data_IF_755371563145
#
_entry.id   IF_755371563145
#
_cell.length_a   1.000
_cell.length_b   1.000
_cell.length_c   1.000
_cell.angle_alpha   90.00
_cell.angle_beta   90.00
_cell.angle_gamma   90.00
#
_symmetry.space_group_name_H-M   'P 1'
#
loop_
_entity.id
_entity.type
_entity.pdbx_description
1 polymer ?
#
# COMPACT_ATOMS: atom_id res chain seq x y z
N UNK A 1 -10.22 -0.04 -24.63
CA UNK A 1 -10.75 0.91 -23.60
C UNK A 1 -10.62 0.73 -22.02
N UNK A 2 -10.64 1.36 -21.58
CA UNK A 2 -10.00 0.88 -19.69
C UNK A 2 -11.51 0.82 -19.20
N UNK A 3 -11.73 -0.52 -18.38
CA UNK A 3 -13.07 -0.60 -17.70
C UNK A 3 -12.28 -0.35 -16.09
N UNK A 4 -11.18 -0.89 -16.11
CA UNK A 4 -11.24 -0.80 -14.35
C UNK A 4 -9.48 -0.33 -14.12
N UNK A 5 -9.39 0.35 -13.21
CA UNK A 5 -8.38 1.12 -12.67
C UNK A 5 -7.64 0.10 -11.82
N UNK A 6 -6.54 -0.58 -11.27
CA UNK A 6 -6.46 -0.69 -9.93
C UNK A 6 -4.95 0.47 -8.80
N UNK A 7 -4.87 0.49 -7.93
CA UNK A 7 -4.36 1.09 -7.25
C UNK A 7 -3.80 0.74 -6.29
N UNK A 8 -2.04 0.52 -6.14
CA UNK A 8 -1.57 0.64 -4.85
C UNK A 8 -2.18 1.67 -3.91
N UNK A 9 -1.80 1.12 -2.84
CA UNK A 9 -2.14 2.43 -1.30
C UNK A 9 -1.34 3.21 -0.57
N UNK A 10 -0.08 2.85 -0.52
CA UNK A 10 0.93 3.14 0.63
C UNK A 10 1.81 4.10 -0.69
N UNK A 11 2.76 5.19 -0.31
CA UNK A 11 2.92 6.19 -1.23
C UNK A 11 2.16 6.67 -2.81
N UNK A 12 0.76 5.56 -3.27
CA UNK A 12 0.35 6.11 -4.27
C UNK A 12 -1.00 7.00 -4.32
N UNK A 13 -1.29 6.50 -2.94
CA UNK A 13 -2.96 7.22 -2.39
C UNK A 13 -2.77 7.53 -0.93
N UNK A 14 -1.91 6.85 -0.10
CA UNK A 14 -1.80 7.46 1.14
C UNK A 14 0.39 7.12 1.60
N UNK A 15 0.20 8.67 2.40
CA UNK A 15 1.45 8.41 3.19
C UNK A 15 1.45 8.29 4.69
N UNK A 16 2.01 6.95 5.27
CA UNK A 16 1.79 6.64 6.99
C UNK A 16 3.07 7.51 7.41
N UNK A 17 3.02 8.84 7.35
CA UNK A 17 3.95 9.83 8.18
C UNK A 17 4.02 9.40 9.94
N UNK A 18 5.00 9.63 10.25
CA UNK A 18 5.38 9.91 11.69
C UNK A 18 4.93 11.45 12.43
N UNK A 19 4.36 11.17 13.53
CA UNK A 19 3.67 12.11 13.68
C UNK A 19 4.66 13.19 14.81
N UNK A 20 4.35 14.39 14.92
CA UNK A 20 5.14 14.96 15.91
C UNK A 20 6.14 14.52 17.14
N UNK A 21 5.31 13.42 17.90
CA UNK A 21 5.45 12.44 19.31
C UNK A 21 4.95 11.60 19.37
N UNK A 22 4.65 11.04 20.12
CA UNK A 22 4.32 9.46 20.38
C UNK A 22 4.54 8.14 19.49
N UNK A 23 5.60 8.16 18.83
CA UNK A 23 5.97 7.84 17.46
C UNK A 23 6.43 6.31 18.50
N UNK A 24 6.32 5.09 17.46
CA UNK A 24 6.70 3.86 18.00
C UNK A 24 8.27 3.90 18.36
N UNK A 25 9.59 4.37 17.28
CA UNK A 25 10.80 4.71 17.98
C UNK A 25 10.82 5.08 19.34
N UNK A 26 10.19 6.49 19.27
CA UNK A 26 10.60 7.09 20.75
C UNK A 26 10.16 6.37 22.08
N UNK A 27 8.64 5.54 21.73
CA UNK A 27 8.63 4.72 22.47
C UNK A 27 9.56 3.57 23.02
N UNK A 28 10.15 3.49 22.05
CA UNK A 28 11.47 2.60 22.54
C UNK A 28 12.62 2.85 22.83
N UNK A 29 13.06 4.54 22.62
CA UNK A 29 14.14 5.20 22.30
C UNK A 29 15.19 4.69 21.58
N UNK A 30 14.91 4.39 20.05
CA UNK A 30 15.01 4.50 19.12
C UNK A 30 15.05 5.70 18.04
N UNK A 31 16.12 6.07 17.39
CA UNK A 31 15.90 6.37 16.04
C UNK A 31 15.11 5.95 15.17
N UNK A 32 14.27 6.70 13.88
CA UNK A 32 13.34 6.36 13.21
C UNK A 32 13.91 5.37 12.10
N UNK A 33 15.33 4.91 12.25
CA UNK A 33 16.00 4.31 11.00
C UNK A 33 16.53 2.97 11.66
N UNK A 34 16.63 2.67 12.91
CA UNK A 34 17.26 1.96 13.72
C UNK A 34 15.45 0.94 14.16
N UNK A 35 14.23 1.72 13.90
CA UNK A 35 12.58 1.02 14.50
C UNK A 35 12.39 0.60 13.32
N UNK A 36 12.90 1.14 11.91
CA UNK A 36 12.75 0.90 10.17
C UNK A 36 13.54 -0.37 9.90
N UNK A 37 14.59 -0.81 10.57
CA UNK A 37 15.56 -1.98 10.44
C UNK A 37 14.82 -3.24 11.29
N UNK A 38 14.07 -2.90 12.32
CA UNK A 38 13.30 -4.34 13.01
C UNK A 38 11.87 -4.05 12.19
N UNK A 39 11.21 -3.10 11.98
CA UNK A 39 9.98 -3.09 11.74
C UNK A 39 9.24 -3.28 10.33
N UNK A 40 10.35 -3.36 9.17
CA UNK A 40 10.82 -3.73 7.58
C UNK A 40 11.49 -5.03 7.69
N UNK A 41 12.12 -6.05 8.77
CA UNK A 41 12.70 -6.79 8.10
C UNK A 41 12.13 -7.79 7.31
N UNK A 42 13.33 -8.09 6.15
CA UNK A 42 12.30 -8.93 5.23
C UNK A 42 11.61 -9.88 5.35
N UNK A 43 12.07 -10.80 6.93
CA UNK A 43 11.44 -11.92 6.81
C UNK A 43 10.36 -11.70 7.35
N UNK A 44 10.31 -10.84 8.37
CA UNK A 44 9.13 -10.31 9.29
C UNK A 44 7.95 -10.10 8.31
N UNK A 45 8.25 -9.16 7.75
CA UNK A 45 7.54 -8.41 6.47
C UNK A 45 6.93 -9.68 5.36
N UNK A 46 7.33 -10.37 4.56
CA UNK A 46 6.90 -11.38 4.53
C UNK A 46 6.07 -11.70 4.56
N UNK A 47 6.45 -12.60 6.10
CA UNK A 47 5.18 -13.20 7.14
C UNK A 47 4.07 -12.48 7.30
N UNK A 48 4.05 -11.35 8.03
CA UNK A 48 3.05 -10.68 8.42
C UNK A 48 2.26 -9.83 7.27
N UNK A 49 2.68 -9.81 5.57
CA UNK A 49 1.82 -9.45 4.78
C UNK A 49 1.30 -10.65 4.09
N UNK A 50 1.65 -11.73 4.08
CA UNK A 50 1.17 -12.96 3.54
C UNK A 50 -0.44 -13.68 4.27
N UNK A 51 -0.08 -13.06 6.16
CA UNK A 51 -1.26 -13.11 6.70
C UNK A 51 -0.56 -14.60 7.75
N UNK A 52 0.78 -14.72 7.18
CA UNK A 52 1.12 -16.06 8.50
C UNK A 52 1.03 -14.98 10.30
N UNK A 53 1.49 -14.26 10.37
CA UNK A 53 1.35 -13.35 11.46
C UNK A 53 -0.26 -12.83 11.31
N UNK A 54 -1.01 -13.65 12.27
CA UNK A 54 -2.49 -12.75 12.23
C UNK A 54 -2.93 -11.74 12.99
N UNK A 55 -2.25 -11.49 14.09
CA UNK A 55 -2.71 -10.57 15.30
C UNK A 55 -1.97 -9.53 15.29
N UNK A 56 -2.38 -8.33 15.76
CA UNK A 56 -1.88 -7.16 15.90
C UNK A 56 -0.51 -7.16 16.79
N UNK A 57 -0.59 -7.90 17.98
CA UNK A 57 -0.12 -8.12 19.24
C UNK A 57 0.96 -8.63 18.80
N UNK A 58 0.89 -10.31 17.77
CA UNK A 58 1.63 -10.71 17.27
C UNK A 58 2.77 -10.26 16.32
N UNK A 59 2.45 -9.22 15.62
CA UNK A 59 3.26 -8.49 14.85
C UNK A 59 3.97 -7.71 15.83
N UNK A 60 3.55 -7.05 16.65
CA UNK A 60 4.58 -6.23 17.78
C UNK A 60 5.64 -6.97 18.33
N UNK A 61 5.09 -8.56 19.00
CA UNK A 61 6.10 -9.24 20.00
C UNK A 61 6.72 -9.77 18.60
N UNK A 62 6.57 -10.10 17.37
CA UNK A 62 7.99 -10.61 16.50
C UNK A 62 8.85 -9.51 16.40
N UNK A 63 8.42 -7.93 16.01
CA UNK A 63 8.80 -7.17 15.59
C UNK A 63 10.24 -6.68 17.11
N UNK A 64 9.88 -6.75 18.16
CA UNK A 64 10.56 -6.15 19.52
C UNK A 64 11.31 -7.39 19.41
N UNK A 65 10.86 -8.63 19.06
CA UNK A 65 11.85 -9.90 19.45
C UNK A 65 13.33 -9.79 18.88
N UNK A 66 13.33 -9.52 17.81
CA UNK A 66 14.26 -8.97 16.77
C UNK A 66 15.44 -8.02 17.79
N UNK A 67 14.90 -7.70 18.58
CA UNK A 67 15.74 -5.92 19.24
C UNK A 67 16.94 -6.97 20.31
N UNK A 68 18.19 -6.27 20.97
CA UNK A 68 19.04 -6.78 21.61
C UNK A 68 18.63 -6.31 22.68
N UNK A 69 17.78 -6.09 23.55
CA UNK A 69 16.90 -5.54 24.37
C UNK A 69 15.76 -6.12 25.01
N UNK A 70 15.01 -6.27 26.44
CA UNK A 70 14.30 -6.61 26.90
C UNK A 70 12.90 -5.34 26.28
N UNK A 71 11.84 -5.53 25.97
CA UNK A 71 10.65 -4.74 25.48
C UNK A 71 9.84 -4.76 26.70
N UNK A 72 9.13 -4.38 27.60
CA UNK A 72 8.02 -4.72 28.80
C UNK A 72 7.13 -4.69 28.12
N UNK A 73 5.61 -5.25 28.50
CA UNK A 73 4.49 -5.81 27.92
C UNK A 73 3.81 -4.02 27.74
N UNK A 74 3.93 -3.20 28.79
CA UNK A 74 3.28 -1.56 28.36
C UNK A 74 3.50 -1.40 27.00
N UNK A 75 5.39 -1.01 27.09
CA UNK A 75 5.83 -0.62 25.62
C UNK A 75 4.98 -0.92 24.45
N UNK A 76 4.85 -2.42 24.51
CA UNK A 76 4.55 -3.08 23.51
C UNK A 76 2.98 -2.57 22.97
N UNK A 77 2.49 -2.41 24.01
CA UNK A 77 0.96 -2.16 23.56
C UNK A 77 1.11 -0.79 23.17
N UNK A 78 1.64 -0.11 24.02
CA UNK A 78 1.82 1.91 23.47
C UNK A 78 2.65 2.17 21.73
N UNK A 79 3.84 0.94 21.29
CA UNK A 79 3.88 0.71 20.04
C UNK A 79 3.16 0.19 19.09
N UNK A 80 2.29 -0.99 19.49
CA UNK A 80 1.19 -0.92 19.10
C UNK A 80 -0.34 -0.20 18.44
N UNK A 81 -0.49 0.68 19.58
CA UNK A 81 -1.34 1.65 19.81
C UNK A 81 -0.89 2.82 18.36
N UNK A 82 0.48 3.33 18.90
CA UNK A 82 0.99 4.40 17.89
C UNK A 82 1.22 4.18 16.37
N UNK A 83 1.49 2.71 16.22
CA UNK A 83 1.30 1.96 14.60
C UNK A 83 0.09 2.64 14.06
N UNK A 84 -1.20 1.43 14.59
CA UNK A 84 -2.03 1.76 14.37
C UNK A 84 -2.87 3.76 14.44
N UNK A 85 -2.54 4.05 15.21
CA UNK A 85 -2.73 5.41 14.92
C UNK A 85 -2.36 6.26 13.85
N UNK A 86 -1.27 5.86 13.43
CA UNK A 86 -0.36 5.91 12.48
C UNK A 86 -1.01 5.79 11.01
N UNK A 87 -1.15 4.39 10.73
CA UNK A 87 -1.96 3.55 10.16
C UNK A 87 -3.51 4.80 9.71
N UNK A 88 -4.09 4.51 10.62
CA UNK A 88 -5.44 5.42 11.02
C UNK A 88 -5.45 6.49 10.24
N UNK A 89 -4.44 7.62 10.92
CA UNK A 89 -4.88 8.57 9.91
C UNK A 89 -3.98 8.88 8.94
N UNK A 90 -2.73 7.93 8.58
CA UNK A 90 -3.07 7.92 6.86
C UNK A 90 -4.14 7.75 5.70
N UNK A 91 -5.07 6.85 6.65
CA UNK A 91 -6.11 5.77 5.57
C UNK A 91 -7.21 7.23 6.00
N UNK A 92 -7.59 8.38 6.95
CA UNK A 92 -8.41 9.44 6.91
C UNK A 92 -7.67 10.64 6.25
N UNK A 93 -6.30 10.99 6.14
CA UNK A 93 -6.29 11.71 5.66
C UNK A 93 -5.83 12.28 4.19
N UNK A 94 -6.93 11.83 3.58
CA UNK A 94 -6.80 11.56 1.84
C UNK A 94 -7.31 13.61 1.34
N UNK A 95 -6.16 13.70 0.06
CA UNK A 95 -6.16 14.68 -0.71
C UNK A 95 -7.42 15.18 -1.35
N UNK A 96 -7.94 16.31 -1.33
CA UNK A 96 -8.83 16.37 -1.82
C UNK A 96 -8.72 16.00 -3.55
N UNK A 97 -7.63 16.59 -4.07
CA UNK A 97 -7.31 15.76 -5.65
C UNK A 97 -7.57 14.07 -5.97
N UNK A 98 -6.96 13.29 -5.03
CA UNK A 98 -7.35 12.05 -4.54
C UNK A 98 -8.60 11.94 -5.05
N UNK A 99 -9.80 12.54 -4.22
CA UNK A 99 -11.10 12.21 -3.46
C UNK A 99 -12.01 12.31 -5.38
N UNK A 100 -11.79 13.87 -5.35
CA UNK A 100 -12.41 14.47 -6.94
C UNK A 100 -11.50 13.19 -7.92
N UNK A 101 -10.61 13.22 -8.04
CA UNK A 101 -10.25 12.21 -9.22
C UNK A 101 -10.95 10.84 -9.48
N UNK A 102 -10.97 9.64 -8.25
CA UNK A 102 -12.00 8.99 -7.92
C UNK A 102 -13.28 9.13 -8.39
N UNK A 103 -13.67 9.93 -7.56
CA UNK A 103 -15.37 10.38 -7.57
C UNK A 103 -15.67 10.33 -9.34
N UNK A 104 -14.46 11.18 -10.09
CA UNK A 104 -14.37 11.20 -11.70
C UNK A 104 -14.52 10.08 -12.44
N UNK A 105 -13.63 9.51 -12.08
CA UNK A 105 -13.24 7.89 -12.68
C UNK A 105 -14.91 7.08 -12.30
N UNK A 106 -15.64 7.29 -11.13
CA UNK A 106 -16.25 6.37 -11.01
C UNK A 106 -18.03 6.95 -11.84
N UNK A 107 -18.18 8.40 -12.26
CA UNK A 107 -18.80 8.69 -13.06
C UNK A 107 -18.82 8.81 -14.52
N UNK A 108 -17.51 7.79 -14.82
CA UNK A 108 -17.48 7.54 -16.06
C UNK A 108 -17.13 6.16 -16.18
N UNK A 109 -17.62 5.17 -15.49
CA UNK A 109 -18.18 3.89 -15.19
C UNK A 109 -17.27 3.04 -15.57
N UNK A 110 -15.64 3.87 -14.38
CA UNK A 110 -14.45 2.75 -14.32
C UNK A 110 -14.54 2.58 -12.97
N UNK A 111 -14.54 0.87 -12.94
CA UNK A 111 -14.19 0.23 -11.59
C UNK A 111 -13.07 0.36 -11.10
N UNK A 112 -13.12 0.42 -10.01
CA UNK A 112 -11.67 0.77 -8.91
C UNK A 112 -11.71 0.18 -7.90
N UNK A 113 -10.19 -0.65 -8.20
CA UNK A 113 -9.62 -1.44 -7.57
C UNK A 113 -8.74 -1.13 -6.27
N UNK A 114 -8.43 -1.71 -5.34
CA UNK A 114 -6.96 -1.33 -4.48
C UNK A 114 -6.33 -3.22 -4.23
N UNK A 115 -5.11 -2.68 -4.60
CA UNK A 115 -4.26 -4.25 -4.29
C UNK A 115 -2.95 -3.72 -3.70
N UNK A 116 -2.82 -3.98 -2.75
CA UNK A 116 -1.74 -3.45 -1.48
C UNK A 116 -1.05 -4.70 -0.51
N UNK A 117 0.21 -4.82 -0.32
CA UNK A 117 0.71 -5.68 0.29
C UNK A 117 0.76 -4.69 1.51
N UNK A 118 0.34 -5.51 2.76
CA UNK A 118 -0.10 -5.09 3.91
C UNK A 118 -0.47 -6.13 4.70
N UNK A 119 -0.36 -5.78 5.75
CA UNK A 119 -0.38 -6.53 7.08
C UNK A 119 -1.68 -6.35 8.04
N UNK A 120 -2.11 -6.58 8.98
CA UNK A 120 -4.19 -6.40 9.77
C UNK A 120 -3.80 -5.29 9.88
N UNK A 121 -2.72 -4.86 10.57
CA UNK A 121 -2.90 -3.25 11.67
C UNK A 121 -2.76 -2.52 10.07
N UNK A 122 -2.26 -2.50 9.29
CA UNK A 122 -2.21 -1.68 7.99
C UNK A 122 -3.27 -1.45 7.77
N UNK A 123 -4.44 -2.33 6.96
CA UNK A 123 -5.72 -2.23 6.50
C UNK A 123 -6.92 -2.41 7.63
N UNK A 124 -6.69 -2.11 9.06
CA UNK A 124 -7.91 -2.44 10.32
C UNK A 124 -8.68 -1.61 9.74
N UNK A 125 -7.86 -0.19 9.37
CA UNK A 125 -9.04 1.10 9.37
C UNK A 125 -9.67 1.50 7.82
N UNK A 126 -9.45 0.20 6.99
CA UNK A 126 -9.69 0.66 5.68
C UNK A 126 -11.16 1.34 5.17
N UNK A 127 -12.28 0.25 6.21
CA UNK A 127 -13.30 0.81 5.96
C UNK A 127 -13.70 1.90 6.84
N UNK A 128 -12.87 2.71 7.41
CA UNK A 128 -13.69 4.00 7.62
C UNK A 128 -12.57 5.14 7.22
N UNK A 129 -11.96 4.96 6.10
CA UNK A 129 -11.05 5.73 4.92
C UNK A 129 -12.26 6.15 3.95
N UNK A 130 -12.09 7.23 3.90
CA UNK A 130 -12.80 8.20 2.65
C UNK A 130 -12.97 7.73 1.32
N UNK A 131 -11.85 6.70 1.06
CA UNK A 131 -11.33 6.07 -0.11
C UNK A 131 -12.26 4.93 -0.38
N UNK A 132 -12.50 4.09 0.80
CA UNK A 132 -12.86 3.01 1.00
C UNK A 132 -14.97 2.67 -0.19
N UNK A 133 -15.72 4.17 0.05
CA UNK A 133 -16.29 4.35 -0.43
C UNK A 133 -16.75 4.22 -2.22
N UNK A 134 -15.10 4.43 -2.52
CA UNK A 134 -14.88 4.48 -4.42
C UNK A 134 -14.17 3.23 -4.48
N UNK A 135 -13.88 2.40 -4.21
CA UNK A 135 -13.53 0.65 -4.47
C UNK A 135 -14.89 0.19 -4.68
N UNK A 136 -14.29 -0.41 -5.59
CA UNK A 136 -15.43 -2.05 -6.30
C UNK A 136 -14.91 -3.18 -5.62
N UNK A 137 -13.61 -3.31 -5.44
CA UNK A 137 -12.93 -4.48 -4.67
C UNK A 137 -11.39 -3.86 -4.00
N UNK A 138 -11.17 -4.39 -2.93
CA UNK A 138 -9.93 -4.03 -2.15
C UNK A 138 -8.89 -5.27 -1.64
N UNK A 139 -8.17 -5.81 -2.26
CA UNK A 139 -7.16 -6.35 -2.24
C UNK A 139 -6.31 -6.31 -1.24
N UNK A 140 -6.08 -6.77 -0.14
CA UNK A 140 -4.77 -6.81 0.80
C UNK A 140 -4.33 -8.21 1.03
N UNK A 141 -2.73 -7.81 0.67
CA UNK A 141 -2.27 -9.20 0.91
C UNK A 141 -2.07 -10.15 1.96
N UNK A 142 -2.53 -9.81 3.58
CA UNK A 142 -2.69 -10.96 4.57
C UNK A 142 -4.03 -11.07 4.78
N UNK A 143 -4.88 -10.63 3.65
CA UNK A 143 -6.57 -11.38 3.54
C UNK A 143 -6.55 -12.73 3.00
N UNK A 144 -5.68 -12.57 2.12
CA UNK A 144 -5.72 -13.37 0.46
C UNK A 144 -3.88 -14.76 0.70
N UNK A 145 -2.93 -14.37 1.07
CA UNK A 145 -2.03 -15.21 1.10
C UNK A 145 -0.88 -14.57 0.03
N UNK A 146 -1.01 -13.51 -0.76
CA UNK A 146 -0.67 -13.38 -2.10
C UNK A 146 0.52 -11.76 -1.92
N UNK A 147 1.36 -11.40 -2.25
CA UNK A 147 1.84 -10.78 -2.57
C UNK A 147 2.29 -9.88 -3.83
N UNK A 148 2.52 -8.88 -3.88
CA UNK A 148 2.99 -8.64 -5.00
C UNK A 148 4.34 -8.48 -5.04
N UNK A 149 5.33 -8.84 -6.68
CA UNK A 149 4.92 -8.67 -7.66
C UNK A 149 4.17 -10.27 -8.36
N UNK A 150 3.64 -11.39 -7.19
CA UNK A 150 3.13 -12.39 -7.82
C UNK A 150 1.82 -11.99 -8.76
N UNK A 151 2.27 -12.71 -9.74
CA UNK A 151 1.17 -12.26 -11.04
C UNK A 151 -0.35 -13.02 -10.25
N UNK A 152 -0.32 -14.28 -9.54
CA UNK A 152 -1.66 -14.40 -8.73
C UNK A 152 -2.73 -13.67 -8.50
N UNK A 153 -1.61 -12.60 -7.48
CA UNK A 153 -2.96 -11.37 -6.87
C UNK A 153 -3.79 -10.27 -7.81
N UNK A 154 -2.59 -10.09 -9.05
CA UNK A 154 -3.32 -9.40 -9.93
C UNK A 154 -4.44 -10.23 -10.87
N UNK A 155 -3.90 -11.36 -11.17
CA UNK A 155 -5.50 -12.39 -11.36
C UNK A 155 -6.57 -12.24 -10.94
N UNK A 156 -6.34 -12.48 -9.41
CA UNK A 156 -7.17 -12.86 -8.37
C UNK A 156 -8.53 -11.13 -8.55
N UNK A 157 -7.45 -10.33 -8.63
CA UNK A 157 -8.17 -8.61 -9.02
C UNK A 157 -9.03 -8.70 -9.69
N UNK A 158 -8.39 -9.00 -11.10
CA UNK A 158 -9.01 -9.18 -12.40
C UNK A 158 -10.03 -9.96 -11.94
N UNK A 159 -10.11 -10.97 -11.84
CA UNK A 159 -11.42 -11.72 -11.34
C UNK A 159 -12.46 -11.06 -10.82
N UNK A 160 -12.29 -10.72 -9.69
CA UNK A 160 -13.18 -10.44 -8.45
C UNK A 160 -14.01 -8.99 -9.44
N UNK A 161 -13.61 -8.19 -10.20
CA UNK A 161 -13.79 -6.97 -11.18
C UNK A 161 -14.62 -7.48 -12.18
N UNK A 162 -14.62 -8.72 -12.87
CA UNK A 162 -14.79 -9.30 -14.12
C UNK A 162 -14.23 -8.03 -15.24
N UNK A 163 -13.07 -8.28 -15.18
CA UNK A 163 -12.29 -7.63 -16.38
C UNK A 163 -11.21 -8.15 -17.15
N UNK A 164 -10.42 -7.86 -18.24
CA UNK A 164 -9.51 -8.55 -18.99
C UNK A 164 -8.34 -8.05 -18.87
N UNK A 165 -7.22 -8.20 -18.63
CA UNK A 165 -5.89 -7.69 -18.84
C UNK A 165 -5.92 -6.70 -19.44
N UNK A 166 -6.15 -6.49 -20.81
CA UNK A 166 -6.05 -5.20 -21.70
C UNK A 166 -7.23 -4.15 -21.48
N UNK A 167 -8.05 -4.81 -20.58
CA UNK A 167 -8.77 -3.30 -20.03
C UNK A 167 -8.63 -2.75 -18.80
N UNK A 168 -7.50 -2.92 -18.16
CA UNK A 168 -7.29 -2.64 -16.99
C UNK A 168 -5.76 -2.03 -17.13
N UNK A 169 -5.71 -0.41 -16.05
CA UNK A 169 -4.40 -0.20 -15.71
C UNK A 169 -4.25 -0.72 -14.16
N UNK A 170 -3.03 -0.49 -14.03
CA UNK A 170 -2.21 -0.76 -12.57
C UNK A 170 -1.42 1.01 -12.38
N UNK A 171 -2.18 1.04 -11.22
CA UNK A 171 -1.23 2.69 -10.50
C UNK A 171 -0.50 2.47 -9.50
N UNK A 172 0.47 2.55 -9.50
CA UNK A 172 1.58 2.34 -8.14
C UNK A 172 2.97 2.91 -8.06
N UNK A 173 3.66 3.72 -6.90
CA UNK A 173 4.89 4.42 -6.61
C UNK A 173 6.18 3.44 -7.35
N UNK A 174 5.89 1.85 -7.74
CA UNK A 174 6.86 1.31 -8.15
C UNK A 174 7.07 0.61 -7.18
N UNK A 175 7.10 0.64 -5.61
CA UNK A 175 7.63 -0.25 -4.68
C UNK A 175 7.08 -1.78 -4.86
N UNK A 176 7.79 -2.61 -4.23
CA UNK A 176 7.48 -4.29 -4.26
C UNK A 176 7.65 -4.76 -5.65
N UNK A 177 7.93 -3.99 -6.71
CA UNK A 177 8.56 -4.45 -7.64
C UNK A 177 6.66 -4.65 -8.81
N UNK A 178 5.63 -3.43 -8.10
CA UNK A 178 4.53 -3.98 -8.40
C UNK A 178 3.93 -3.46 -9.66
N UNK A 179 4.58 -3.24 -10.49
CA UNK A 179 4.63 -1.94 -11.92
C UNK A 179 5.22 -3.58 -13.00
N UNK A 180 6.16 -4.38 -12.81
CA UNK A 180 6.65 -5.80 -13.39
C UNK A 180 5.57 -6.27 -13.15
N UNK A 181 4.59 -7.04 -12.07
CA UNK A 181 4.24 -7.73 -11.68
C UNK A 181 2.76 -7.33 -12.33
N UNK A 182 2.42 -6.06 -12.32
CA UNK A 182 1.17 -5.72 -13.07
C UNK A 182 1.44 -5.99 -14.94
N UNK A 183 2.22 -5.78 -15.21
CA UNK A 183 2.82 -5.84 -16.83
C UNK A 183 2.84 -6.80 -16.54
N UNK A 184 3.11 -7.82 -16.08
CA UNK A 184 3.26 -9.44 -16.02
C UNK A 184 1.73 -9.99 -16.15
N UNK A 185 1.24 -9.54 -15.39
CA UNK A 185 -0.31 -10.11 -15.79
C UNK A 185 -1.11 -9.67 -16.82
N UNK A 186 -0.33 -8.92 -17.93
CA UNK A 186 -0.93 -8.69 -19.20
C UNK A 186 -1.74 -6.71 -18.94
N UNK A 187 -1.42 -6.24 -18.03
CA UNK A 187 -2.03 -5.03 -17.53
C UNK A 187 -1.14 -3.61 -18.21
N UNK A 188 -1.61 -2.65 -18.52
CA UNK A 188 -0.96 -1.40 -18.85
C UNK A 188 -0.66 -0.99 -17.05
N UNK A 189 0.14 -0.46 -17.42
CA UNK A 189 0.96 0.38 -16.36
C UNK A 189 1.25 1.65 -16.02
N UNK A 190 0.85 2.16 -14.66
CA UNK A 190 0.87 3.77 -14.31
C UNK A 190 2.24 3.85 -13.41
N UNK A 191 3.62 4.54 -13.93
CA UNK A 191 4.25 4.82 -12.43
C UNK A 191 3.86 6.19 -11.69
N UNK A 192 3.57 6.28 -10.61
CA UNK A 192 2.98 7.59 -9.66
C UNK A 192 4.23 7.96 -9.20
N UNK A 193 4.65 9.24 -8.71
CA UNK A 193 5.55 9.83 -8.54
C UNK A 193 4.91 10.74 -7.58
N UNK A 194 3.36 11.02 -7.25
CA UNK A 194 2.41 12.23 -6.75
C UNK A 194 2.69 12.60 -5.76
N UNK A 195 2.91 11.35 -4.88
CA UNK A 195 3.19 11.15 -3.27
C UNK A 195 4.74 10.98 -2.72
N UNK A 196 5.71 10.34 -3.46
CA UNK A 196 6.92 10.29 -3.20
C UNK A 196 7.61 10.51 -4.68
N UNK A 197 8.73 11.01 -4.57
CA UNK A 197 10.01 11.46 -5.53
C UNK A 197 10.87 10.30 -5.72
N UNK A 198 11.11 9.53 -6.89
CA UNK A 198 12.18 8.38 -6.77
C UNK A 198 13.54 8.97 -6.84
N UNK A 199 15.00 8.72 -6.36
CA UNK A 199 16.04 9.18 -6.74
C UNK A 199 15.83 8.38 -8.25
N UNK A 200 17.30 8.66 -9.07
CA UNK A 200 17.55 8.62 -10.24
C UNK A 200 17.64 7.04 -10.64
N UNK A 201 18.10 6.68 -9.59
CA UNK A 201 18.24 5.02 -9.84
C UNK A 201 17.04 3.99 -9.57
N UNK A 202 16.60 4.35 -8.99
CA UNK A 202 15.32 4.09 -8.85
C UNK A 202 13.81 4.28 -9.25
N UNK A 203 14.06 4.84 -10.31
CA UNK A 203 13.21 5.77 -11.25
C UNK A 203 13.51 4.99 -12.65
N UNK A 204 15.40 4.76 -12.67
CA UNK A 204 15.26 4.02 -14.20
C UNK A 204 14.96 2.48 -13.79
N UNK A 205 14.72 1.70 -12.75
CA UNK A 205 14.67 0.75 -12.67
C UNK A 205 13.24 0.23 -12.70
N UNK A 206 12.24 1.61 -12.11
CA UNK A 206 10.78 1.47 -12.32
C UNK A 206 10.20 1.78 -13.71
N UNK A 207 10.50 2.82 -14.06
CA UNK A 207 10.12 3.38 -15.16
C UNK A 207 10.18 2.20 -16.43
N UNK A 208 11.12 1.01 -16.41
CA UNK A 208 11.01 -0.03 -17.83
C UNK A 208 10.19 -1.14 -17.71
N UNK A 209 8.94 -0.65 -16.47
CA UNK A 209 7.94 -1.14 -16.42
C UNK A 209 6.27 -0.37 -16.52
N UNK A 210 6.70 0.72 -16.68
CA UNK A 210 5.67 1.57 -16.70
C UNK A 210 5.51 1.89 -18.41
N UNK A 211 4.54 1.78 -18.34
CA UNK A 211 3.59 2.69 -20.12
C UNK A 211 3.38 4.18 -20.07
N UNK A 212 3.12 4.59 -18.50
CA UNK A 212 2.81 5.76 -18.35
C UNK A 212 3.38 6.02 -17.31
N UNK A 213 3.71 7.66 -17.10
CA UNK A 213 4.25 8.05 -15.78
C UNK A 213 3.85 9.36 -15.53
N UNK A 214 3.05 9.50 -14.18
CA UNK A 214 1.81 10.90 -13.74
C UNK A 214 2.99 11.44 -12.42
N UNK A 215 2.71 12.70 -12.40
CA UNK A 215 2.53 13.38 -10.99
C UNK A 215 1.61 14.07 -10.60
N UNK A 216 0.88 13.82 -10.94
CA UNK A 216 -1.00 14.16 -10.74
C UNK A 216 -1.75 13.11 -10.91
N UNK A 217 -2.82 12.62 -10.02
CA UNK A 217 -3.41 11.67 -10.42
C UNK A 217 -4.47 11.96 -11.41
N UNK A 218 -5.03 13.29 -11.82
CA UNK A 218 -5.68 13.79 -12.45
C UNK A 218 -5.08 13.28 -13.88
N UNK A 219 -4.06 13.30 -14.08
CA UNK A 219 -3.28 12.69 -15.31
C UNK A 219 -3.75 11.55 -16.02
N UNK A 220 -4.32 10.54 -15.30
CA UNK A 220 -5.01 9.38 -15.85
C UNK A 220 -5.98 9.78 -16.57
N UNK A 221 -6.79 10.96 -16.79
CA UNK A 221 -7.37 10.77 -18.08
C UNK A 221 -7.11 11.18 -18.61
N UNK A 222 -6.10 11.15 -18.75
CA UNK A 222 -5.39 10.89 -20.17
C UNK A 222 -5.05 9.75 -21.20
N UNK A 223 -5.23 8.84 -20.50
CA UNK A 223 -4.96 7.54 -20.79
C UNK A 223 -6.12 6.23 -21.27
N UNK A 224 -7.66 7.03 -20.82
CA UNK A 224 -8.60 6.35 -20.86
C UNK A 224 -9.14 5.89 -21.77
#
# INVERSE_FOLDING_TARGET
MIKAIYFDLFFTLIVPTYEKTNNEYEILGLSVGEWEQYAENDILYHERALGLVKTEKEIIDKIVSLMPFEVSVIKKEQVLFAREQRMKNALQMISKEILDTLEKLKLKDIKLGLISNADCIDCKYWNQSPLFRYFNDSIFSCNVGLLKPDRQIYNLAMQRLDVSPDQCLYVGDGGSNELYGAKSAGMGTVFSEMLETKNAAQRESIIKYSDYHIKHINELFNYL
#
